data_IF_392293644799
#
_entry.id   IF_392293644799
#
_cell.length_a   1.000
_cell.length_b   1.000
_cell.length_c   1.000
_cell.angle_alpha   90.00
_cell.angle_beta   90.00
_cell.angle_gamma   90.00
#
_symmetry.space_group_name_H-M   'P 1'
#
loop_
_entity.id
_entity.type
_entity.pdbx_description
1 polymer ?
#
# COMPACT_ATOMS: atom_id res chain seq x y z
N UNK A 1 -18.00 25.49 -5.10
CA UNK A 1 -16.35 25.71 -4.73
C UNK A 1 -15.77 24.32 -5.21
N UNK A 2 -15.59 23.73 -6.39
CA UNK A 2 -14.67 22.87 -7.10
C UNK A 2 -13.72 22.22 -6.22
N UNK A 3 -14.04 20.98 -5.21
CA UNK A 3 -13.10 20.88 -4.73
C UNK A 3 -11.51 19.85 -5.75
N UNK A 4 -10.45 21.10 -5.00
CA UNK A 4 -9.54 20.66 -5.73
C UNK A 4 -8.98 19.30 -5.73
N UNK A 5 -8.77 18.65 -6.51
CA UNK A 5 -8.07 17.14 -6.32
C UNK A 5 -6.77 17.20 -6.73
N UNK A 6 -5.71 16.72 -5.94
CA UNK A 6 -4.60 16.62 -6.32
C UNK A 6 -3.73 16.33 -7.42
N UNK A 7 -2.96 16.41 -7.91
CA UNK A 7 -2.74 15.66 -9.27
C UNK A 7 -1.09 15.48 -8.63
N UNK A 8 -0.63 14.93 -8.63
CA UNK A 8 0.52 14.33 -8.32
C UNK A 8 1.87 15.17 -9.48
N UNK A 9 2.53 15.48 -9.03
CA UNK A 9 3.51 16.26 -9.53
C UNK A 9 4.84 15.21 -10.66
N UNK A 10 5.16 15.68 -12.19
CA UNK A 10 5.93 14.53 -13.04
C UNK A 10 7.20 14.53 -12.03
N UNK A 11 8.01 13.64 -11.84
CA UNK A 11 9.02 12.91 -11.40
C UNK A 11 9.96 13.98 -12.14
N UNK A 12 10.83 14.81 -10.86
CA UNK A 12 12.34 15.39 -11.94
C UNK A 12 13.37 14.99 -11.20
N UNK A 13 14.29 13.78 -12.26
CA UNK A 13 14.99 12.52 -12.48
C UNK A 13 16.38 13.65 -11.86
N UNK A 14 16.56 13.14 -11.08
CA UNK A 14 17.91 13.62 -9.93
C UNK A 14 19.50 13.18 -10.68
N UNK A 15 19.30 12.35 -12.18
CA UNK A 15 19.87 11.89 -13.04
C UNK A 15 19.82 12.42 -14.50
N UNK A 16 19.93 13.79 -14.18
CA UNK A 16 20.83 14.49 -16.12
C UNK A 16 19.69 13.59 -17.29
N UNK A 17 19.27 12.48 -17.50
CA UNK A 17 19.03 11.66 -18.53
C UNK A 17 17.43 11.22 -18.73
N UNK A 18 16.96 12.19 -19.34
CA UNK A 18 15.56 11.35 -19.74
C UNK A 18 15.67 10.20 -20.28
N UNK A 19 15.15 8.94 -19.72
CA UNK A 19 15.12 7.81 -20.37
C UNK A 19 13.91 7.88 -21.51
N UNK A 20 13.96 7.47 -22.94
CA UNK A 20 13.14 7.04 -23.85
C UNK A 20 11.73 6.36 -23.12
N UNK A 21 10.60 7.19 -22.93
CA UNK A 21 9.66 6.86 -22.37
C UNK A 21 8.15 7.27 -22.02
N UNK A 22 7.48 7.04 -21.30
CA UNK A 22 6.78 7.94 -20.47
C UNK A 22 7.25 8.19 -18.81
N UNK A 23 7.26 9.74 -18.40
CA UNK A 23 7.47 10.06 -17.01
C UNK A 23 7.32 9.18 -15.82
N UNK A 24 7.93 8.86 -15.38
CA UNK A 24 7.78 7.81 -13.88
C UNK A 24 7.19 9.17 -13.01
N UNK A 25 5.81 8.82 -12.70
CA UNK A 25 4.96 9.28 -12.13
C UNK A 25 4.80 9.27 -10.05
N UNK A 26 5.12 10.11 -9.50
CA UNK A 26 5.05 10.22 -8.03
C UNK A 26 3.89 9.80 -7.69
N UNK A 27 3.59 9.01 -6.22
CA UNK A 27 2.31 8.81 -6.14
C UNK A 27 1.11 9.98 -5.48
N UNK A 28 -0.15 9.40 -6.15
CA UNK A 28 -1.28 10.36 -5.75
C UNK A 28 -1.57 9.82 -4.60
N UNK A 29 -2.82 10.27 -3.81
CA UNK A 29 -2.76 10.24 -2.78
C UNK A 29 -3.80 8.84 -2.36
N UNK A 30 -4.65 8.33 -3.44
CA UNK A 30 -4.85 6.75 -3.82
C UNK A 30 -3.80 5.78 -4.05
N UNK A 31 -2.73 5.66 -4.58
CA UNK A 31 -1.82 5.00 -4.64
C UNK A 31 -0.56 5.40 -3.60
N UNK A 32 -0.93 6.27 -2.74
CA UNK A 32 -0.06 6.24 -1.63
C UNK A 32 -0.40 5.33 -0.01
N UNK A 33 -2.01 5.59 -0.11
CA UNK A 33 -2.93 4.42 0.28
C UNK A 33 -3.39 3.10 0.17
N UNK A 34 -3.14 2.75 -1.01
CA UNK A 34 -2.87 1.66 -1.50
C UNK A 34 -1.89 0.87 -1.90
N UNK A 35 -0.62 1.11 -1.44
CA UNK A 35 0.92 1.41 -1.28
C UNK A 35 1.19 0.96 0.13
N UNK A 36 0.43 2.02 0.80
CA UNK A 36 0.96 2.18 2.16
C UNK A 36 1.59 0.91 2.93
N UNK A 37 1.24 -0.33 2.85
CA UNK A 37 1.41 -1.76 3.60
C UNK A 37 2.51 -2.28 2.86
N UNK A 38 2.95 -1.84 1.68
CA UNK A 38 3.55 -1.96 0.74
C UNK A 38 5.27 -1.58 1.05
N UNK A 39 5.15 -0.47 0.79
CA UNK A 39 5.77 0.82 1.20
C UNK A 39 6.78 0.35 2.55
N UNK A 40 6.03 0.84 3.56
CA UNK A 40 6.40 0.57 5.03
C UNK A 40 7.13 -1.19 5.48
N UNK A 41 6.81 -2.20 4.62
CA UNK A 41 7.27 -3.19 5.16
C UNK A 41 8.95 -2.97 4.16
N UNK A 42 8.79 -2.52 3.12
CA UNK A 42 10.40 -2.50 2.12
C UNK A 42 11.09 -1.17 2.27
N UNK A 43 10.41 0.15 2.73
CA UNK A 43 12.12 1.55 3.62
C UNK A 43 12.53 1.15 4.54
N UNK A 44 12.87 -0.40 4.89
CA UNK A 44 13.68 -0.40 6.38
C UNK A 44 15.13 -1.19 5.69
N UNK A 45 16.27 -0.42 6.78
CA UNK A 45 17.10 -0.37 6.26
C UNK A 45 17.56 -2.15 5.78
N UNK A 46 17.32 -3.18 6.14
CA UNK A 46 17.64 -4.33 6.03
C UNK A 46 17.04 -4.79 4.52
N UNK A 47 15.90 -4.39 4.34
CA UNK A 47 15.57 -4.53 2.59
C UNK A 47 16.88 -3.62 1.59
N UNK A 48 17.16 -2.91 1.86
CA UNK A 48 18.61 -1.88 1.25
C UNK A 48 19.34 -2.83 1.37
N UNK A 49 20.27 -3.96 2.07
CA UNK A 49 20.98 -5.00 2.05
C UNK A 49 20.76 -5.72 1.35
N UNK A 50 19.53 -6.70 0.92
CA UNK A 50 19.45 -7.43 0.14
C UNK A 50 19.30 -6.51 -1.79
N UNK A 51 18.21 -5.65 -1.63
CA UNK A 51 18.51 -5.27 -2.75
C UNK A 51 18.89 -3.74 -3.19
N UNK A 52 20.29 -3.52 -2.82
CA UNK A 52 20.47 -2.15 -2.93
C UNK A 52 20.47 -1.16 -4.02
N UNK A 53 20.43 -1.80 -5.06
CA UNK A 53 19.80 -1.56 -6.33
C UNK A 53 18.72 -0.39 -6.65
N UNK A 54 18.06 -0.69 -5.87
CA UNK A 54 16.79 -0.08 -5.81
C UNK A 54 16.55 0.76 -4.36
N UNK A 55 17.74 1.39 -4.15
CA UNK A 55 17.95 1.99 -2.64
C UNK A 55 18.98 3.23 -3.34
N UNK A 56 18.57 4.27 -2.45
CA UNK A 56 19.55 5.74 -2.60
C UNK A 56 20.91 5.28 -1.84
N UNK A 57 21.91 5.72 -2.67
CA UNK A 57 23.57 5.18 -2.06
C UNK A 57 23.09 5.49 -0.64
N UNK A 58 22.87 6.96 -0.26
CA UNK A 58 23.00 7.61 0.81
C UNK A 58 22.12 6.46 1.90
N UNK A 59 20.72 6.16 1.72
CA UNK A 59 19.65 5.17 2.28
C UNK A 59 20.82 3.90 2.32
N UNK A 60 21.28 3.82 1.93
CA UNK A 60 22.08 2.28 1.99
C UNK A 60 23.35 2.20 3.21
N UNK A 61 24.07 3.44 2.84
CA UNK A 61 25.78 3.46 3.33
C UNK A 61 25.15 4.08 4.56
N UNK A 62 23.94 4.89 5.48
CA UNK A 62 23.93 5.69 6.32
C UNK A 62 22.85 5.07 7.19
N UNK A 63 22.79 4.21 8.07
CA UNK A 63 21.99 3.48 8.75
C UNK A 63 21.22 4.41 9.37
N UNK A 64 21.55 5.49 10.03
CA UNK A 64 20.80 6.60 11.00
C UNK A 64 20.02 7.68 10.23
N UNK A 65 20.52 7.39 8.64
CA UNK A 65 19.46 8.65 8.05
C UNK A 65 18.80 7.69 7.09
N UNK A 66 18.45 6.57 7.15
CA UNK A 66 17.82 5.58 6.59
C UNK A 66 17.08 5.49 7.38
N UNK A 67 17.07 5.36 8.57
CA UNK A 67 15.90 5.59 9.91
C UNK A 67 15.30 6.53 9.97
N UNK A 68 16.10 7.41 10.01
CA UNK A 68 14.68 8.65 10.29
C UNK A 68 14.28 9.35 8.72
N UNK A 69 14.79 8.30 7.57
CA UNK A 69 13.56 8.47 6.57
C UNK A 69 12.33 7.77 6.50
N UNK A 70 12.96 6.05 6.98
CA UNK A 70 11.84 5.78 7.61
C UNK A 70 10.58 5.72 8.67
N UNK A 71 10.91 6.71 9.59
CA UNK A 71 10.06 7.05 10.88
C UNK A 71 9.60 7.79 9.92
N UNK A 72 9.54 9.08 9.09
CA UNK A 72 9.51 10.04 8.78
C UNK A 72 8.33 9.41 7.73
N UNK A 73 8.52 8.68 6.72
CA UNK A 73 7.85 8.41 6.07
C UNK A 73 6.24 7.19 6.44
N UNK A 74 6.82 6.58 7.24
CA UNK A 74 6.06 5.91 8.06
C UNK A 74 4.82 6.84 8.50
N UNK A 75 5.62 7.90 9.38
CA UNK A 75 4.39 8.76 9.64
C UNK A 75 3.97 9.47 8.63
N UNK A 76 4.32 9.65 7.54
CA UNK A 76 3.47 10.41 6.84
C UNK A 76 2.15 9.78 5.83
N UNK A 77 2.64 8.22 5.83
CA UNK A 77 1.76 7.59 4.76
C UNK A 77 0.99 6.92 5.93
N UNK A 78 1.18 6.99 7.63
CA UNK A 78 -0.11 6.95 8.73
C UNK A 78 -0.76 7.98 8.85
N UNK A 79 -0.65 8.88 8.54
CA UNK A 79 -1.49 10.11 8.16
C UNK A 79 -2.13 9.94 7.55
N UNK A 80 -1.88 10.13 6.30
CA UNK A 80 -2.52 9.78 4.70
C UNK A 80 -3.37 8.80 4.50
N UNK A 81 -3.09 7.58 5.16
CA UNK A 81 -3.81 6.48 5.18
C UNK A 81 -5.23 6.71 6.18
N UNK A 82 -5.13 7.58 7.23
CA UNK A 82 -6.06 7.82 8.59
C UNK A 82 -6.74 9.03 7.83
N UNK A 83 -6.51 9.57 6.97
CA UNK A 83 -7.18 11.02 6.23
C UNK A 83 -8.04 10.68 5.06
N UNK A 84 -9.24 11.57 4.87
CA UNK A 84 -10.37 11.01 3.90
C UNK A 84 -9.45 11.78 2.76
N UNK A 85 -9.31 10.86 1.48
CA UNK A 85 -8.54 11.25 0.23
C UNK A 85 -9.15 12.69 -0.07
N UNK A 86 -10.18 13.13 0.16
CA UNK A 86 -10.49 14.83 0.14
C UNK A 86 -9.65 15.68 0.81
N UNK A 87 -8.98 15.24 2.23
CA UNK A 87 -8.73 16.36 2.53
C UNK A 87 -7.27 15.84 3.36
N UNK A 88 -6.62 15.26 2.75
CA UNK A 88 -5.00 15.21 2.39
C UNK A 88 -4.64 16.38 1.68
N UNK A 89 -3.49 16.93 2.75
CA UNK A 89 -3.13 18.09 2.37
C UNK A 89 -1.82 18.06 1.16
N UNK A 90 -2.04 19.27 -0.16
CA UNK A 90 -0.83 18.73 -1.24
C UNK A 90 0.35 18.56 -0.50
N UNK A 91 0.87 19.72 0.86
CA UNK A 91 2.27 19.58 1.35
C UNK A 91 2.97 18.23 2.10
N UNK A 92 1.57 17.65 2.31
CA UNK A 92 1.94 16.28 3.23
C UNK A 92 2.42 14.97 1.84
N UNK A 93 1.67 15.04 0.70
CA UNK A 93 1.81 14.73 -0.41
C UNK A 93 3.24 14.78 -1.10
N UNK A 94 3.54 15.90 -0.81
CA UNK A 94 4.62 16.40 -1.70
C UNK A 94 5.72 16.00 -0.58
N UNK A 95 6.02 16.43 0.49
CA UNK A 95 7.02 15.63 1.90
C UNK A 95 7.06 14.35 1.49
N UNK A 96 5.89 13.38 1.47
CA UNK A 96 5.94 12.03 1.22
C UNK A 96 6.41 11.77 -0.06
N UNK A 97 6.53 12.11 -1.51
CA UNK A 97 7.30 11.69 -2.68
C UNK A 97 8.42 12.02 -2.50
N UNK A 98 8.79 13.30 -2.04
CA UNK A 98 10.52 13.84 -1.46
C UNK A 98 10.71 13.36 -1.29
N UNK A 99 10.32 13.01 0.23
CA UNK A 99 11.16 11.85 1.07
C UNK A 99 11.23 10.06 0.36
N UNK A 100 10.55 9.86 -0.25
CA UNK A 100 10.77 8.26 -1.05
C UNK A 100 11.61 8.77 -2.22
N UNK A 101 11.64 9.85 -3.08
CA UNK A 101 12.59 9.89 -3.80
C UNK A 101 14.48 9.84 -2.98
N UNK A 102 14.41 10.23 -2.00
CA UNK A 102 15.44 10.54 -1.21
C UNK A 102 15.85 8.97 -0.72
N UNK A 103 14.70 7.69 -0.66
CA UNK A 103 14.76 6.30 -0.47
C UNK A 103 15.21 5.32 -1.66
N UNK A 104 14.40 6.13 -2.42
CA UNK A 104 14.33 4.57 -3.49
C UNK A 104 15.43 5.52 -4.72
N UNK A 105 16.01 4.48 -5.60
CA UNK A 105 16.59 4.79 -6.52
C UNK A 105 15.34 4.54 -8.27
N UNK A 106 16.07 5.24 -8.96
CA UNK A 106 14.80 4.96 -10.45
C UNK A 106 14.34 3.38 -10.32
N UNK A 107 15.29 2.67 -10.28
CA UNK A 107 15.15 1.03 -10.24
C UNK A 107 14.05 0.91 -9.01
N UNK A 108 14.44 1.34 -8.04
CA UNK A 108 13.34 0.80 -6.88
C UNK A 108 12.13 1.24 -7.27
N UNK A 109 12.26 2.90 -7.84
CA UNK A 109 10.60 3.81 -8.58
C UNK A 109 9.84 2.99 -9.66
N UNK A 110 10.40 1.89 -10.36
CA UNK A 110 9.88 1.05 -11.42
C UNK A 110 9.66 -0.11 -10.22
N UNK A 111 10.19 -0.40 -9.67
CA UNK A 111 9.45 -1.74 -8.79
C UNK A 111 8.47 -1.31 -8.04
N UNK A 112 8.57 -0.34 -7.50
CA UNK A 112 7.11 0.16 -6.55
C UNK A 112 5.95 0.80 -7.68
N UNK A 113 6.39 1.39 -8.73
CA UNK A 113 5.03 1.13 -9.61
C UNK A 113 4.66 0.00 -9.89
N UNK A 114 5.65 -0.90 -10.11
CA UNK A 114 5.06 -2.46 -10.60
C UNK A 114 4.02 -3.13 -9.64
N UNK A 115 4.58 -3.07 -8.44
CA UNK A 115 3.96 -3.60 -7.63
C UNK A 115 1.94 -2.94 -7.06
N UNK A 116 2.65 -1.54 -7.57
CA UNK A 116 1.29 -0.39 -7.53
C UNK A 116 0.17 -1.46 -8.48
N UNK A 117 0.59 -1.22 -10.05
CA UNK A 117 0.11 -1.85 -10.86
C UNK A 117 -0.21 -3.67 -10.46
N UNK A 118 0.53 -3.93 -9.87
CA UNK A 118 -0.30 -5.56 -9.20
C UNK A 118 -1.30 -5.10 -8.24
N UNK A 119 -1.39 -4.64 -7.01
CA UNK A 119 -2.40 -3.98 -5.94
C UNK A 119 -3.35 -3.59 -6.89
N UNK A 120 -3.30 -2.66 -7.87
CA UNK A 120 -4.20 -2.36 -8.18
C UNK A 120 -5.55 -3.48 -9.39
N UNK A 121 -4.14 -4.35 -9.68
CA UNK A 121 -4.91 -5.28 -10.60
C UNK A 121 -5.71 -6.26 -9.45
N UNK A 122 -4.97 -6.75 -7.88
CA UNK A 122 -5.44 -7.55 -7.32
C UNK A 122 -6.90 -7.14 -6.80
N UNK A 123 -6.59 -5.79 -6.30
CA UNK A 123 -8.06 -4.94 -6.19
C UNK A 123 -9.25 -5.20 -7.04
N UNK A 124 -8.71 -4.90 -8.13
CA UNK A 124 -10.01 -5.21 -8.97
C UNK A 124 -10.45 -6.37 -9.45
N UNK A 125 -9.28 -7.47 -9.40
CA UNK A 125 -9.92 -9.22 -9.61
C UNK A 125 -9.17 -10.49 -9.07
N UNK A 126 -9.93 -10.97 -8.13
CA UNK A 126 -9.41 -12.27 -7.94
C UNK A 126 -10.70 -13.17 -8.12
N UNK A 127 -11.14 -14.21 -9.30
CA UNK A 127 -11.77 -14.82 -9.74
C UNK A 127 -11.09 -16.03 -8.56
N UNK A 128 -11.55 -16.50 -7.58
CA UNK A 128 -11.32 -17.33 -6.81
C UNK A 128 -12.09 -18.46 -7.32
N UNK A 129 -11.08 -19.57 -7.95
CA UNK A 129 -11.44 -21.29 -8.06
C UNK A 129 -11.96 -21.74 -6.61
N UNK A 130 -13.60 -22.00 -6.62
CA UNK A 130 -14.22 -22.93 -5.57
C UNK A 130 -14.42 -24.44 -5.99
N UNK A 131 -14.43 -25.60 -5.15
CA UNK A 131 -14.83 -26.74 -5.62
C UNK A 131 -16.33 -26.11 -6.01
N UNK A 132 -17.15 -27.06 -6.46
CA UNK A 132 -19.03 -27.18 -6.63
C UNK A 132 -19.93 -27.03 -5.66
N UNK A 133 -18.81 -28.05 -4.23
CA UNK A 133 -19.14 -28.23 -2.94
C UNK A 133 -19.02 -26.90 -2.37
N UNK A 134 -17.95 -26.25 -2.39
CA UNK A 134 -17.94 -25.12 -1.16
C UNK A 134 -18.19 -23.58 -2.30
N UNK A 135 -18.75 -23.69 -2.95
CA UNK A 135 -20.27 -22.38 -3.47
C UNK A 135 -20.78 -22.98 -3.85
N UNK A 136 -21.36 -24.19 -3.61
CA UNK A 136 -22.87 -24.19 -2.65
C UNK A 136 -23.49 -23.99 -1.55
N UNK A 137 -22.28 -24.42 -0.59
CA UNK A 137 -22.22 -24.00 0.74
C UNK A 137 -22.20 -22.30 1.27
N UNK A 138 -21.42 -21.81 0.54
CA UNK A 138 -21.54 -20.78 0.64
C UNK A 138 -22.73 -19.82 0.04
N UNK A 139 -23.40 -20.35 -1.44
CA UNK A 139 -24.60 -19.61 -1.37
C UNK A 139 -26.08 -20.19 -0.70
N UNK A 140 -25.39 -21.26 0.09
CA UNK A 140 -26.55 -21.24 1.58
C UNK A 140 -26.34 -20.70 2.36
N UNK A 141 -25.29 -20.09 2.80
CA UNK A 141 -25.20 -19.10 3.71
C UNK A 141 -25.38 -17.72 3.39
N UNK A 142 -25.50 -17.67 2.35
CA UNK A 142 -26.17 -16.31 1.30
C UNK A 142 -27.32 -16.20 1.68
N UNK A 143 -28.07 -17.14 1.21
CA UNK A 143 -29.45 -16.85 1.36
C UNK A 143 -30.25 -17.02 2.88
N UNK A 144 -29.63 -18.16 3.79
CA UNK A 144 -30.00 -18.24 5.08
C UNK A 144 -29.68 -16.82 5.66
N UNK A 145 -28.59 -16.42 5.93
CA UNK A 145 -28.21 -14.24 6.22
C UNK A 145 -28.85 -13.88 5.53
N UNK A 146 -29.75 -13.85 4.80
CA UNK A 146 -29.93 -13.11 3.38
C UNK A 146 -28.74 -11.63 2.78
N UNK A 147 -27.83 -11.97 2.76
CA UNK A 147 -26.74 -11.48 1.94
C UNK A 147 -26.28 -11.33 0.72
N UNK A 148 -26.56 -10.06 0.03
CA UNK A 148 -26.79 -9.68 -0.87
C UNK A 148 -25.35 -10.05 -2.51
N UNK A 149 -24.61 -10.82 -1.60
CA UNK A 149 -23.19 -11.36 -2.43
C UNK A 149 -22.31 -12.22 -1.70
N UNK A 150 -21.47 -13.18 -2.66
CA UNK A 150 -20.51 -13.98 -1.81
C UNK A 150 -19.36 -13.44 -1.35
N UNK A 151 -19.42 -12.19 -1.95
CA UNK A 151 -18.36 -11.43 -1.27
C UNK A 151 -18.53 -10.91 0.42
N UNK A 152 -19.68 -10.56 0.44
CA UNK A 152 -20.26 -10.32 1.57
C UNK A 152 -20.52 -11.45 2.66
N UNK A 153 -21.05 -12.74 2.38
CA UNK A 153 -20.81 -14.05 2.89
C UNK A 153 -19.28 -14.12 3.22
N UNK A 154 -18.30 -14.00 2.69
CA UNK A 154 -16.84 -14.24 3.04
C UNK A 154 -16.90 -13.48 4.15
N UNK A 155 -16.99 -11.76 3.68
CA UNK A 155 -16.58 -10.72 4.82
C UNK A 155 -17.03 -11.36 6.05
N UNK A 156 -18.33 -11.34 6.11
CA UNK A 156 -19.04 -11.93 7.26
C UNK A 156 -18.58 -13.73 8.08
N UNK A 157 -17.97 -14.16 7.14
CA UNK A 157 -17.31 -15.65 7.66
C UNK A 157 -16.18 -15.27 8.20
N UNK A 158 -15.23 -14.20 7.80
CA UNK A 158 -14.13 -14.01 7.80
C UNK A 158 -13.87 -12.66 9.34
N UNK A 159 -14.70 -12.65 9.61
CA UNK A 159 -14.67 -11.55 11.02
C UNK A 159 -15.43 -12.44 12.01
N UNK A 160 -16.09 -13.68 11.94
CA UNK A 160 -16.54 -14.55 12.59
C UNK A 160 -15.21 -15.50 13.18
N UNK A 161 -14.25 -15.53 12.13
CA UNK A 161 -12.90 -15.96 12.51
C UNK A 161 -11.86 -15.01 13.63
N UNK A 162 -11.92 -13.56 13.08
CA UNK A 162 -11.35 -12.64 13.55
C UNK A 162 -12.18 -12.86 15.31
N UNK A 163 -13.72 -12.49 15.35
CA UNK A 163 -14.11 -12.63 16.49
C UNK A 163 -13.49 -13.75 17.42
N UNK A 164 -13.80 -14.90 17.01
CA UNK A 164 -13.25 -16.20 17.65
C UNK A 164 -11.76 -16.28 18.11
N UNK A 165 -10.99 -15.61 17.26
CA UNK A 165 -9.51 -15.98 17.61
C UNK A 165 -9.25 -14.76 19.03
N UNK A 166 -9.92 -13.62 18.89
CA UNK A 166 -9.82 -12.38 20.02
C UNK A 166 -10.44 -13.30 21.61
N UNK A 167 -11.96 -13.97 21.44
CA UNK A 167 -12.11 -14.47 22.54
C UNK A 167 -11.40 -15.28 23.10
N UNK A 168 -10.85 -16.47 22.32
CA UNK A 168 -9.90 -17.43 22.99
C UNK A 168 -8.46 -16.76 23.58
N UNK A 169 -8.36 -15.77 23.32
CA UNK A 169 -7.06 -15.10 23.29
C UNK A 169 -7.32 -14.13 25.47
N UNK A 170 -8.50 -14.03 25.06
CA UNK A 170 -9.24 -13.54 26.49
C UNK A 170 -9.25 -14.69 27.58
N UNK A 171 -9.71 -15.71 27.28
CA UNK A 171 -9.68 -17.28 28.08
C UNK A 171 -8.66 -17.73 28.26
N UNK A 172 -7.38 -17.05 27.89
CA UNK A 172 -6.49 -17.26 28.28
C UNK A 172 -5.45 -16.04 29.28
N UNK A 173 -5.92 -15.50 29.43
CA UNK A 173 -5.39 -14.31 30.59
C UNK A 173 -6.69 -14.13 31.72
N UNK A 174 -7.08 -14.90 32.27
CA UNK A 174 -7.60 -15.28 33.72
C UNK A 174 -7.42 -16.77 34.53
#
# INVERSE_FOLDING_TARGET
MTAKHYVAPDWRYIYGDKPKGRRMRLLSVAEAKLANDFIRRHIRHSSSSIHPDRYQVNFCQYPDTAEKFWLSAARLLRTIDRTPESAVLFETMDELNELMNCIFSDQGWRWVRKELSQSKKRVNKTRIELSSDLAAKLKNIMAREQFISIDETIDHLLSLDTALQIDAVIDFEE
#
